data_IF_316026997260
#
_entry.id   IF_316026997260
#
_cell.length_a   1.000
_cell.length_b   1.000
_cell.length_c   1.000
_cell.angle_alpha   90.00
_cell.angle_beta   90.00
_cell.angle_gamma   90.00
#
_symmetry.space_group_name_H-M   'P 1'
#
loop_
_entity.id
_entity.type
_entity.pdbx_description
1 polymer ?
#
# COMPACT_ATOMS: atom_id res chain seq x y z
N UNK A 1 11.58 -20.27 1.20
CA UNK A 1 12.16 -19.88 -0.19
C UNK A 1 13.49 -18.51 -0.27
N UNK A 2 14.42 -18.55 -0.92
CA UNK A 2 15.34 -17.31 -0.75
C UNK A 2 14.88 -16.08 -1.40
N UNK A 3 14.39 -15.01 -1.18
CA UNK A 3 14.29 -14.11 -1.77
C UNK A 3 15.44 -13.53 -2.23
N UNK A 4 15.62 -12.97 -3.93
CA UNK A 4 17.14 -12.68 -4.05
C UNK A 4 17.32 -11.05 -3.97
N UNK A 5 18.45 -10.29 -4.17
CA UNK A 5 18.51 -8.76 -3.79
C UNK A 5 17.57 -8.18 -5.00
N UNK A 6 17.51 -8.44 -6.17
CA UNK A 6 16.53 -8.28 -7.41
C UNK A 6 14.64 -8.17 -6.84
N UNK A 7 14.41 -9.44 -6.27
CA UNK A 7 12.86 -9.12 -5.72
C UNK A 7 13.10 -8.39 -4.98
N UNK A 8 13.59 -8.25 -4.03
CA UNK A 8 13.52 -6.95 -2.74
C UNK A 8 13.84 -5.62 -2.95
N UNK A 9 14.57 -5.16 -4.33
CA UNK A 9 14.89 -3.93 -4.47
C UNK A 9 13.55 -3.91 -5.82
N UNK A 10 13.18 -4.72 -5.73
CA UNK A 10 11.95 -4.78 -6.98
C UNK A 10 10.07 -4.31 -6.79
N UNK A 11 10.34 -5.18 -5.10
CA UNK A 11 9.16 -4.52 -3.88
C UNK A 11 9.30 -3.06 -3.46
N UNK A 12 10.23 -2.96 -3.07
CA UNK A 12 10.56 -2.04 -2.91
C UNK A 12 10.28 -0.56 -3.92
N UNK A 13 10.53 -0.98 -5.07
CA UNK A 13 10.31 0.16 -6.18
C UNK A 13 8.74 0.16 -6.31
N UNK A 14 8.01 -0.73 -5.98
CA UNK A 14 6.61 -0.90 -6.33
C UNK A 14 5.74 -0.32 -4.72
N UNK A 15 6.40 -0.54 -4.11
CA UNK A 15 5.91 0.44 -2.59
C UNK A 15 6.28 1.66 -2.63
N UNK A 16 7.18 2.26 -3.22
CA UNK A 16 7.89 3.92 -3.51
C UNK A 16 8.99 3.93 -2.26
N UNK A 17 9.68 2.54 -1.66
CA UNK A 17 10.41 2.81 -0.89
C UNK A 17 11.93 2.95 -0.95
N UNK A 18 12.74 3.72 -0.72
CA UNK A 18 14.12 4.18 -1.38
C UNK A 18 14.82 2.91 -0.03
N UNK A 19 15.12 1.78 -0.10
CA UNK A 19 16.50 1.44 -0.13
C UNK A 19 18.23 1.55 -0.78
N UNK A 20 18.74 1.45 0.78
CA UNK A 20 20.09 2.18 0.83
C UNK A 20 20.87 0.74 -0.22
N UNK A 21 21.97 -0.07 -0.63
CA UNK A 21 22.82 -0.94 -0.83
C UNK A 21 22.97 -1.94 0.47
N UNK A 22 22.98 -1.12 1.32
CA UNK A 22 23.85 -1.81 2.53
C UNK A 22 22.57 -2.24 3.46
N UNK A 23 21.43 -2.38 2.99
CA UNK A 23 20.15 -2.55 3.68
C UNK A 23 19.16 -4.06 3.05
N UNK A 24 19.63 -4.01 1.92
CA UNK A 24 19.00 -5.49 0.39
C UNK A 24 18.67 -6.68 1.61
N UNK A 25 20.17 -7.03 2.01
CA UNK A 25 20.50 -7.66 2.23
C UNK A 25 20.14 -8.32 3.13
N UNK A 26 20.21 -7.56 4.36
CA UNK A 26 19.56 -7.84 5.50
C UNK A 26 18.15 -7.34 5.60
N UNK A 27 17.05 -6.98 5.07
CA UNK A 27 16.03 -7.16 4.57
C UNK A 27 15.44 -8.33 3.86
N UNK A 28 16.15 -8.95 2.90
CA UNK A 28 15.62 -10.03 2.28
C UNK A 28 15.66 -11.15 3.13
N UNK A 29 16.62 -11.17 4.42
CA UNK A 29 16.82 -12.57 5.38
C UNK A 29 15.43 -12.24 6.08
N UNK A 30 15.36 -10.96 6.21
CA UNK A 30 13.81 -10.98 7.70
C UNK A 30 12.59 -11.09 6.48
N UNK A 31 12.58 -10.63 5.35
CA UNK A 31 11.35 -10.98 4.70
C UNK A 31 11.60 -12.27 4.00
N UNK A 32 12.31 -13.15 3.74
CA UNK A 32 12.72 -14.86 3.96
C UNK A 32 11.86 -15.56 4.98
N UNK A 33 12.19 -14.98 6.09
CA UNK A 33 11.92 -15.43 7.28
C UNK A 33 10.46 -15.45 7.61
N UNK A 34 9.81 -13.87 6.97
CA UNK A 34 8.50 -13.80 7.68
C UNK A 34 8.11 -14.87 6.00
N UNK A 35 7.78 -15.05 5.24
CA UNK A 35 7.70 -15.90 4.42
C UNK A 35 7.32 -17.37 4.49
N UNK A 36 8.66 -17.81 5.24
CA UNK A 36 8.56 -19.16 5.50
C UNK A 36 7.36 -19.45 6.83
N UNK A 37 7.76 -18.64 7.50
CA UNK A 37 6.16 -18.72 8.63
C UNK A 37 4.86 -18.41 8.04
N UNK A 38 4.94 -17.97 7.02
CA UNK A 38 3.29 -17.99 6.35
C UNK A 38 3.09 -18.88 5.62
N UNK A 39 4.07 -19.78 4.85
CA UNK A 39 4.39 -20.77 4.17
C UNK A 39 3.63 -22.59 5.09
N UNK A 40 3.19 -21.78 6.67
CA UNK A 40 3.02 -22.99 7.15
C UNK A 40 1.17 -23.25 7.18
N UNK A 41 0.65 -21.83 6.98
CA UNK A 41 -0.98 -22.20 6.04
C UNK A 41 -0.99 -23.10 5.03
N UNK A 42 -0.13 -23.46 4.47
CA UNK A 42 0.04 -24.23 2.70
C UNK A 42 -0.47 -25.63 3.78
N UNK A 43 -0.05 -25.98 4.77
CA UNK A 43 -0.35 -27.21 5.67
C UNK A 43 -2.04 -27.42 5.88
N UNK A 44 -2.87 -26.58 5.62
CA UNK A 44 -4.21 -26.39 5.87
C UNK A 44 -5.31 -26.44 4.49
N UNK A 45 -5.72 -27.21 4.53
CA UNK A 45 -7.02 -27.73 3.16
C UNK A 45 -7.95 -26.42 3.69
N UNK A 46 -7.72 -25.69 2.50
CA UNK A 46 -9.16 -24.73 2.37
C UNK A 46 -9.41 -25.03 1.40
N UNK A 47 -9.91 -26.32 0.20
CA UNK A 47 -10.43 -26.25 -1.00
C UNK A 47 -11.98 -25.94 -0.85
N UNK A 48 -12.36 -26.39 -0.03
CA UNK A 48 -13.93 -25.95 -0.09
C UNK A 48 -14.67 -24.37 0.98
N UNK A 49 -12.91 -23.87 1.20
CA UNK A 49 -13.28 -22.57 2.73
C UNK A 49 -13.32 -21.21 1.70
N UNK A 50 -14.87 -20.52 1.27
CA UNK A 50 -14.73 -19.33 1.00
C UNK A 50 -13.68 -18.12 1.62
N UNK A 51 -13.15 -17.83 0.39
CA UNK A 51 -12.29 -16.36 0.99
C UNK A 51 -13.42 -15.40 1.79
N UNK A 52 -12.71 -14.67 3.13
CA UNK A 52 -13.11 -13.45 3.85
C UNK A 52 -13.59 -12.59 3.26
N UNK A 53 -14.84 -11.84 3.14
CA UNK A 53 -14.43 -10.59 2.31
C UNK A 53 -14.92 -9.42 2.63
N UNK A 54 -14.97 -9.38 4.42
CA UNK A 54 -15.28 -8.67 5.45
C UNK A 54 -16.43 -9.40 6.47
N UNK A 55 -16.13 -8.31 7.96
CA UNK A 55 -16.95 -8.68 9.00
C UNK A 55 -18.51 -8.70 8.80
N UNK A 56 -18.60 -8.06 8.10
CA UNK A 56 -21.04 -8.00 8.03
C UNK A 56 -20.90 -8.36 6.50
N UNK A 57 -22.34 -9.14 6.21
CA UNK A 57 -23.34 -9.70 5.62
C UNK A 57 -23.96 -8.53 5.34
N UNK A 58 -23.35 -7.25 4.92
CA UNK A 58 -24.17 -6.04 4.35
C UNK A 58 -24.32 -6.39 3.11
N UNK A 59 -25.37 -5.50 2.50
CA UNK A 59 -26.00 -5.08 1.32
C UNK A 59 -24.73 -3.86 1.08
N UNK A 60 -24.13 -3.67 -0.03
CA UNK A 60 -23.21 -2.46 -0.06
C UNK A 60 -24.33 -1.60 0.12
N UNK A 61 -23.64 -0.13 0.66
CA UNK A 61 -24.40 1.13 0.92
C UNK A 61 -24.21 1.91 -0.26
N UNK A 62 -25.18 2.21 -0.77
CA UNK A 62 -25.23 3.11 -1.27
C UNK A 62 -25.56 4.40 -1.21
N UNK A 63 -25.06 5.35 -1.59
CA UNK A 63 -24.88 7.03 -0.91
C UNK A 63 -25.96 7.76 -2.03
N UNK A 64 -26.90 8.93 -1.38
CA UNK A 64 -27.35 9.63 -2.18
C UNK A 64 -26.78 10.31 -3.04
N UNK A 65 -27.48 11.23 -4.06
CA UNK A 65 -26.27 11.97 -4.91
C UNK A 65 -26.59 13.05 -4.89
N UNK A 66 -25.99 13.89 -3.94
CA UNK A 66 -26.01 14.93 -3.42
C UNK A 66 -24.98 15.59 -3.26
N UNK A 67 -24.68 17.12 -3.21
CA UNK A 67 -23.53 17.83 -3.41
C UNK A 67 -23.16 18.17 -1.74
N UNK A 68 -21.91 17.99 -1.66
CA UNK A 68 -21.20 18.19 -0.26
C UNK A 68 -20.05 18.95 -0.26
N UNK A 69 -19.81 19.42 -1.37
CA UNK A 69 -18.04 19.82 -1.58
C UNK A 69 -17.89 20.95 0.01
N UNK A 70 -18.38 21.47 -0.05
CA UNK A 70 -17.73 22.13 1.60
C UNK A 70 -17.39 23.39 1.37
N UNK A 71 -16.80 23.75 0.28
CA UNK A 71 -16.02 24.85 -0.46
C UNK A 71 -15.02 25.45 0.53
N UNK A 72 -14.26 24.38 1.28
CA UNK A 72 -13.42 24.82 2.52
C UNK A 72 -11.57 24.38 1.53
N UNK A 73 -11.08 25.37 0.87
CA UNK A 73 -9.94 25.33 0.21
C UNK A 73 -8.78 25.14 1.26
N UNK A 74 -9.03 26.12 2.26
CA UNK A 74 -7.71 26.57 3.25
C UNK A 74 -7.37 25.50 4.05
N UNK A 75 -8.62 24.81 4.13
CA UNK A 75 -8.63 23.49 5.70
C UNK A 75 -8.24 21.93 4.65
N UNK A 76 -8.50 22.15 3.30
CA UNK A 76 -8.19 20.93 2.61
C UNK A 76 -6.08 21.29 2.32
N UNK A 77 -6.14 22.48 1.75
CA UNK A 77 -4.33 22.74 1.55
C UNK A 77 -3.70 23.07 3.41
N UNK A 78 -4.28 23.06 3.98
CA UNK A 78 -3.68 23.31 5.64
C UNK A 78 -2.50 22.23 5.67
N UNK A 79 -2.48 21.08 5.57
CA UNK A 79 -1.38 19.92 5.62
C UNK A 79 -0.33 19.85 4.23
N UNK A 80 -0.41 20.77 2.96
CA UNK A 80 0.32 20.88 2.30
C UNK A 80 1.82 21.07 1.98
N UNK A 81 2.63 19.97 2.25
CA UNK A 81 4.02 20.23 2.18
C UNK A 81 5.00 21.70 1.76
N UNK A 82 3.98 21.82 0.43
CA UNK A 82 3.60 23.01 -0.27
C UNK A 82 2.61 23.33 -1.26
N UNK A 83 2.67 24.60 -1.71
CA UNK A 83 1.54 25.04 -2.26
C UNK A 83 1.72 26.18 -3.24
N UNK A 84 1.49 26.59 -4.34
CA UNK A 84 1.41 27.68 -4.70
C UNK A 84 0.30 28.05 -5.28
N UNK A 85 -0.75 29.12 -4.84
CA UNK A 85 -1.62 30.16 -4.89
C UNK A 85 -2.80 28.66 -4.04
N UNK A 86 -3.77 28.21 -5.29
CA UNK A 86 -4.77 27.36 -4.64
C UNK A 86 -4.36 25.71 -4.87
N UNK A 87 -3.22 25.67 -5.40
CA UNK A 87 -2.65 24.20 -5.83
C UNK A 87 -1.76 23.64 -5.08
N UNK A 88 -1.50 22.24 -4.85
CA UNK A 88 -0.64 21.31 -4.26
C UNK A 88 0.99 21.67 -5.53
N UNK A 89 1.87 22.02 -5.08
CA UNK A 89 2.95 21.87 -5.42
C UNK A 89 4.00 20.51 -6.15
N UNK A 90 3.82 20.09 -6.55
CA UNK A 90 5.23 18.69 -6.94
C UNK A 90 5.95 18.69 -7.87
N UNK A 91 7.18 18.20 -8.10
CA UNK A 91 8.27 17.84 -9.21
C UNK A 91 7.13 17.82 -10.35
N UNK A 92 7.40 18.08 -11.41
CA UNK A 92 7.22 17.60 -12.51
C UNK A 92 7.29 16.25 -13.34
N UNK A 93 6.19 15.99 -13.68
CA UNK A 93 6.37 14.65 -14.25
C UNK A 93 6.82 14.62 -15.71
N UNK A 94 8.08 13.81 -15.79
CA UNK A 94 8.62 13.39 -16.86
C UNK A 94 9.02 12.22 -17.11
N UNK A 95 8.42 11.65 -18.39
CA UNK A 95 8.97 10.30 -18.87
C UNK A 95 10.71 9.84 -19.02
#
# INVERSE_FOLDING_TARGET
MSLDAKTVTRIARLARIGLKPEEIDALGKDMGSIIDWVEQLNEVDISDVPPMIGTGLAKARLREDAETDGNNREAVLSNAPEREGPFYTVPKVVE
#
